data_IF_301024518175
#
_entry.id   IF_301024518175
#
_cell.length_a   1.000
_cell.length_b   1.000
_cell.length_c   1.000
_cell.angle_alpha   90.00
_cell.angle_beta   90.00
_cell.angle_gamma   90.00
#
_symmetry.space_group_name_H-M   'P 1'
#
loop_
_entity.id
_entity.type
_entity.pdbx_description
1 polymer ?
#
# COMPACT_ATOMS: atom_id res chain seq x y z
N UNK A 1 52.93 74.42 -20.95
CA UNK A 1 52.37 73.82 -19.66
C UNK A 1 52.15 72.59 -19.77
N UNK A 2 52.58 71.36 -19.28
CA UNK A 2 52.81 70.04 -19.67
C UNK A 2 51.88 69.27 -19.29
N UNK A 3 50.57 69.09 -20.23
CA UNK A 3 49.59 68.13 -20.00
C UNK A 3 50.04 66.33 -19.54
N UNK A 4 49.73 65.90 -18.38
CA UNK A 4 50.53 64.25 -18.65
C UNK A 4 49.14 63.50 -18.39
N UNK A 5 49.38 62.42 -19.24
CA UNK A 5 48.83 61.26 -19.92
C UNK A 5 48.49 60.40 -18.07
N UNK A 6 47.02 60.02 -17.86
CA UNK A 6 46.99 59.12 -17.11
C UNK A 6 46.45 57.84 -17.78
N UNK A 7 47.38 56.71 -17.53
CA UNK A 7 46.83 55.42 -17.88
C UNK A 7 45.70 54.98 -17.37
N UNK A 8 44.60 54.43 -17.78
CA UNK A 8 43.35 54.01 -17.41
C UNK A 8 43.68 52.46 -17.02
N UNK A 9 43.54 52.11 -16.30
CA UNK A 9 43.49 50.39 -14.84
C UNK A 9 42.67 49.87 -15.58
N UNK A 10 42.12 49.19 -16.82
CA UNK A 10 41.05 48.21 -16.70
C UNK A 10 40.85 46.88 -15.89
N UNK A 11 40.02 46.96 -14.92
CA UNK A 11 39.81 45.88 -13.74
C UNK A 11 38.85 45.15 -14.31
N UNK A 12 39.40 44.40 -14.81
CA UNK A 12 38.56 42.84 -15.39
C UNK A 12 37.55 42.15 -14.14
N UNK A 13 36.58 42.53 -14.31
CA UNK A 13 35.64 41.20 -13.62
C UNK A 13 35.15 40.29 -14.11
N UNK A 14 35.38 39.37 -13.45
CA UNK A 14 34.98 37.67 -13.86
C UNK A 14 33.46 37.68 -13.07
N UNK A 15 32.60 37.30 -14.42
CA UNK A 15 31.70 37.42 -13.74
C UNK A 15 31.58 35.65 -13.92
N UNK A 16 30.93 35.33 -12.90
CA UNK A 16 30.47 34.26 -12.98
C UNK A 16 29.02 33.54 -12.80
N UNK A 17 29.02 33.15 -14.17
CA UNK A 17 27.90 32.73 -14.94
C UNK A 17 27.39 31.37 -13.59
N UNK A 18 26.92 31.95 -12.78
CA UNK A 18 25.67 30.51 -12.18
C UNK A 18 24.62 30.72 -13.32
N UNK A 19 24.77 28.99 -13.62
CA UNK A 19 23.87 28.35 -14.49
C UNK A 19 22.58 27.63 -13.62
N UNK A 20 21.76 28.73 -13.74
CA UNK A 20 20.03 28.29 -12.96
C UNK A 20 19.97 26.72 -13.51
N UNK A 21 20.90 25.54 -12.94
CA UNK A 21 20.11 24.93 -13.69
C UNK A 21 18.50 23.79 -13.40
N UNK A 22 17.43 24.90 -14.10
CA UNK A 22 16.41 24.72 -14.20
C UNK A 22 15.79 23.30 -13.52
N UNK A 23 15.67 22.91 -12.20
CA UNK A 23 15.38 22.10 -11.93
C UNK A 23 13.71 21.08 -13.13
N UNK A 24 14.00 19.88 -13.70
CA UNK A 24 13.02 19.56 -14.39
C UNK A 24 11.59 19.70 -13.48
N UNK A 25 10.55 19.91 -13.98
CA UNK A 25 9.53 19.86 -13.06
C UNK A 25 8.84 18.05 -13.23
N UNK A 26 8.47 18.08 -12.07
CA UNK A 26 7.58 16.66 -11.67
C UNK A 26 6.47 16.14 -12.97
N UNK A 27 7.10 14.93 -13.98
CA UNK A 27 6.16 14.44 -14.58
C UNK A 27 5.55 13.44 -14.25
N UNK A 28 5.20 13.02 -13.02
CA UNK A 28 4.16 12.14 -12.17
C UNK A 28 3.91 12.98 -10.86
N UNK A 29 2.60 12.39 -10.59
CA UNK A 29 2.36 13.00 -8.74
C UNK A 29 2.28 11.82 -8.19
N UNK A 30 2.48 11.44 -7.02
CA UNK A 30 2.27 10.58 -5.86
C UNK A 30 1.40 10.76 -5.13
N UNK A 31 0.64 10.29 -4.67
CA UNK A 31 -0.43 10.07 -3.38
C UNK A 31 0.33 9.63 -2.34
N UNK A 32 0.08 10.28 -1.22
CA UNK A 32 0.45 9.54 0.25
C UNK A 32 -0.56 9.92 1.14
N UNK A 33 -0.88 7.83 1.76
CA UNK A 33 -1.65 8.05 2.73
C UNK A 33 -1.29 8.45 4.28
N UNK A 34 -1.48 8.30 5.17
CA UNK A 34 -0.91 8.73 6.58
C UNK A 34 -1.55 8.51 7.98
N UNK A 35 -1.41 7.85 8.62
CA UNK A 35 -1.93 8.33 10.56
C UNK A 35 -1.81 9.67 10.42
N UNK A 36 -2.88 10.02 11.36
CA UNK A 36 -2.99 11.58 11.95
C UNK A 36 -2.82 12.10 13.72
N UNK A 37 -2.44 10.96 14.18
CA UNK A 37 -2.04 11.05 15.57
C UNK A 37 -0.97 12.38 15.88
N UNK A 38 -0.41 11.99 15.11
CA UNK A 38 0.95 13.12 14.56
C UNK A 38 0.62 14.69 14.23
N UNK A 39 1.57 14.98 13.06
CA UNK A 39 1.35 16.06 12.74
C UNK A 39 1.08 16.21 11.01
N UNK A 40 1.00 14.62 10.40
CA UNK A 40 0.26 14.69 9.22
C UNK A 40 -1.75 15.43 9.65
N UNK A 41 -1.92 16.21 8.30
CA UNK A 41 -3.28 16.30 8.21
C UNK A 41 -3.90 15.25 7.27
N UNK A 42 -3.40 14.41 6.73
CA UNK A 42 -4.61 13.42 5.94
C UNK A 42 -3.71 13.27 4.28
N UNK A 43 -4.31 13.14 3.77
CA UNK A 43 -3.72 12.46 2.25
C UNK A 43 -2.73 13.58 1.77
N UNK A 44 -1.73 13.54 1.15
CA UNK A 44 -0.86 14.29 0.18
C UNK A 44 -0.78 13.77 -1.20
N UNK A 45 -0.73 15.14 -1.94
CA UNK A 45 -0.53 14.74 -3.40
C UNK A 45 0.84 15.75 -3.61
N UNK A 46 1.63 14.65 -4.03
CA UNK A 46 3.33 15.86 -4.35
C UNK A 46 3.46 15.45 -5.88
N UNK A 47 4.08 16.39 -6.32
CA UNK A 47 4.69 16.23 -7.31
C UNK A 47 6.03 15.24 -7.64
N UNK A 48 6.87 13.84 -8.26
CA UNK A 48 7.43 12.92 -8.84
C UNK A 48 8.25 13.42 -9.90
N UNK A 49 9.68 13.05 -9.40
CA UNK A 49 10.76 13.63 -10.43
C UNK A 49 11.08 12.23 -10.87
N UNK A 50 10.55 11.44 -12.12
CA UNK A 50 10.95 10.43 -12.82
C UNK A 50 12.24 10.37 -13.40
N UNK A 51 12.86 11.43 -13.30
CA UNK A 51 14.72 11.07 -14.05
C UNK A 51 15.65 11.25 -12.99
N UNK A 52 14.68 11.96 -11.78
CA UNK A 52 16.15 11.92 -10.79
C UNK A 52 15.54 10.84 -9.61
N UNK A 53 14.22 10.86 -9.41
CA UNK A 53 13.71 9.56 -8.35
C UNK A 53 13.28 10.44 -7.20
N UNK A 54 13.35 12.03 -7.43
CA UNK A 54 13.06 13.24 -6.11
C UNK A 54 11.40 12.85 -5.75
N UNK A 55 11.18 13.33 -4.46
CA UNK A 55 9.71 13.85 -4.67
C UNK A 55 9.54 15.22 -3.93
N UNK A 56 8.85 16.43 -4.90
CA UNK A 56 8.88 17.79 -4.50
C UNK A 56 8.83 17.98 -3.52
N UNK A 57 9.57 19.10 -2.46
CA UNK A 57 9.41 19.54 -0.90
C UNK A 57 8.43 20.12 -0.75
N UNK A 58 7.57 20.74 -1.66
CA UNK A 58 6.17 21.23 -1.34
C UNK A 58 5.13 20.04 -2.05
N UNK A 59 3.61 19.61 -1.25
CA UNK A 59 2.82 19.25 -1.80
C UNK A 59 1.95 20.16 -2.92
N UNK A 60 1.50 19.59 -3.69
CA UNK A 60 0.49 20.34 -4.66
C UNK A 60 -0.61 20.45 -4.05
N UNK A 61 -0.94 19.07 -3.17
CA UNK A 61 -2.10 19.44 -2.29
C UNK A 61 -2.31 18.56 -1.40
N UNK A 62 -2.95 18.92 -0.18
CA UNK A 62 -3.03 18.98 1.00
C UNK A 62 -4.82 17.71 1.67
N UNK A 63 -5.02 16.88 1.80
CA UNK A 63 -6.73 16.74 1.84
C UNK A 63 -6.93 16.78 3.03
N UNK A 64 -7.18 17.63 4.13
CA UNK A 64 -7.73 16.96 5.15
C UNK A 64 -8.59 15.54 5.74
N UNK A 65 -8.14 15.23 6.33
CA UNK A 65 -8.63 13.42 6.67
C UNK A 65 -8.01 12.42 7.60
N UNK A 66 -9.15 12.22 8.79
CA UNK A 66 -8.77 11.69 9.90
C UNK A 66 -8.02 10.29 9.73
N UNK A 67 -6.70 9.82 9.57
CA UNK A 67 -5.94 8.64 9.28
C UNK A 67 -6.63 7.92 8.32
N UNK A 68 -6.18 8.49 7.31
CA UNK A 68 -6.26 7.87 5.79
C UNK A 68 -5.42 6.77 5.28
N UNK A 69 -4.79 5.95 6.10
CA UNK A 69 -4.18 4.74 5.98
C UNK A 69 -4.06 4.00 4.67
N UNK A 70 -4.89 3.71 3.87
CA UNK A 70 -4.73 2.99 2.97
C UNK A 70 -5.83 3.83 1.92
N UNK A 71 -5.40 3.73 0.19
CA UNK A 71 -6.34 4.42 -0.63
C UNK A 71 -6.39 3.62 -1.78
N UNK A 72 -7.78 3.95 -2.16
CA UNK A 72 -7.91 2.94 -3.47
C UNK A 72 -8.83 3.69 -4.88
N UNK A 73 -7.63 3.54 -5.66
CA UNK A 73 -8.55 4.99 -6.45
C UNK A 73 -9.27 3.15 -7.85
N UNK A 74 -10.02 4.44 -8.12
CA UNK A 74 -10.91 3.82 -9.44
C UNK A 74 -10.21 3.65 -10.39
N UNK A 75 -10.23 2.88 -11.65
CA UNK A 75 -9.72 2.12 -12.73
C UNK A 75 -9.31 2.98 -13.78
N UNK A 76 -10.49 4.36 -13.79
CA UNK A 76 -10.07 5.75 -14.62
C UNK A 76 -9.61 6.90 -13.72
N UNK A 77 -9.22 6.87 -12.39
CA UNK A 77 -8.74 7.58 -11.63
C UNK A 77 -9.19 8.86 -11.75
N UNK A 78 -11.04 8.66 -11.75
CA UNK A 78 -11.75 10.17 -11.58
C UNK A 78 -11.96 9.95 -9.80
N UNK A 79 -12.14 8.88 -9.21
CA UNK A 79 -12.53 8.69 -8.13
C UNK A 79 -11.30 8.09 -6.95
N UNK A 80 -11.46 8.83 -5.73
CA UNK A 80 -10.52 7.92 -4.80
C UNK A 80 -10.64 7.93 -3.88
N UNK A 81 -10.57 6.63 -3.06
CA UNK A 81 -11.41 6.19 -1.48
C UNK A 81 -10.55 6.11 -0.97
N UNK A 82 -10.65 6.50 0.34
CA UNK A 82 -10.03 6.53 1.16
C UNK A 82 -10.22 5.75 2.45
N UNK A 83 -9.55 4.97 3.22
CA UNK A 83 -10.29 3.80 4.60
C UNK A 83 -9.85 5.26 5.80
N UNK A 84 -10.53 5.20 6.69
CA UNK A 84 -10.03 6.39 7.85
C UNK A 84 -9.59 5.39 8.68
N UNK A 85 -8.56 4.94 9.35
CA UNK A 85 -8.40 3.78 10.57
C UNK A 85 -8.73 3.96 11.43
N UNK A 86 -9.63 4.80 12.10
CA UNK A 86 -9.88 5.15 13.19
C UNK A 86 -10.67 4.14 14.06
N UNK A 87 -10.69 4.43 15.56
CA UNK A 87 -11.05 3.21 16.18
C UNK A 87 -10.77 3.65 18.10
N UNK A 88 -11.34 2.89 18.91
CA UNK A 88 -11.03 3.19 20.19
C UNK A 88 -9.92 3.77 20.70
N UNK A 89 -10.13 4.71 21.66
CA UNK A 89 -8.99 5.44 22.23
C UNK A 89 -8.41 6.37 20.97
N UNK A 90 -9.09 6.34 19.73
CA UNK A 90 -8.50 7.83 19.06
C UNK A 90 -9.63 8.89 18.88
N UNK A 91 -9.41 10.13 18.62
CA UNK A 91 -9.92 11.46 18.70
C UNK A 91 -11.56 11.27 17.91
N UNK A 92 -11.61 10.51 16.76
CA UNK A 92 -12.66 10.15 15.88
C UNK A 92 -12.48 8.80 16.06
N UNK A 93 -13.42 7.67 16.85
CA UNK A 93 -13.40 6.47 17.28
C UNK A 93 -14.64 5.69 15.95
N UNK A 94 -15.17 6.10 15.08
CA UNK A 94 -15.32 5.47 13.93
C UNK A 94 -14.55 5.28 12.75
N UNK A 95 -14.52 3.74 12.71
CA UNK A 95 -14.02 3.62 11.46
C UNK A 95 -14.90 4.06 10.11
N UNK A 96 -14.16 4.55 8.99
CA UNK A 96 -14.97 5.24 8.26
C UNK A 96 -14.28 5.38 6.72
N UNK A 97 -15.17 5.09 5.29
CA UNK A 97 -14.28 5.28 4.45
C UNK A 97 -14.52 6.95 3.33
N UNK A 98 -13.76 7.63 3.17
CA UNK A 98 -14.15 8.74 2.53
C UNK A 98 -14.24 8.37 1.03
N UNK A 99 -14.85 8.92 0.39
CA UNK A 99 -14.84 8.91 -1.13
C UNK A 99 -14.58 10.62 -1.79
N UNK A 100 -13.93 10.85 -2.83
CA UNK A 100 -13.13 12.01 -3.29
C UNK A 100 -13.32 12.16 -5.16
N UNK A 101 -13.63 12.53 -5.50
CA UNK A 101 -13.60 13.50 -6.72
C UNK A 101 -12.16 13.32 -7.13
N UNK A 102 -11.36 13.44 -8.28
CA UNK A 102 -10.23 13.68 -8.76
C UNK A 102 -10.39 14.40 -10.43
N UNK A 103 -9.79 15.60 -10.49
CA UNK A 103 -10.27 15.96 -11.23
C UNK A 103 -9.77 16.00 -12.57
N UNK A 104 -10.46 15.52 -13.81
CA UNK A 104 -9.08 14.56 -14.84
C UNK A 104 -8.14 15.57 -15.82
N UNK A 105 -8.29 17.11 -15.39
CA UNK A 105 -7.49 17.92 -16.09
C UNK A 105 -6.05 18.70 -15.13
N UNK A 106 -6.46 19.22 -13.69
CA UNK A 106 -5.81 19.46 -12.75
C UNK A 106 -5.19 18.30 -11.94
N UNK A 107 -5.86 17.27 -11.81
CA UNK A 107 -5.90 16.02 -10.40
C UNK A 107 -6.36 16.53 -9.14
N UNK A 108 -6.95 18.06 -9.01
CA UNK A 108 -7.42 18.32 -7.96
C UNK A 108 -8.35 17.16 -7.45
N UNK A 109 -7.71 17.21 -5.93
CA UNK A 109 -8.76 15.97 -5.47
C UNK A 109 -10.04 16.81 -4.21
N UNK A 110 -11.11 16.32 -4.72
CA UNK A 110 -12.17 17.47 -3.52
C UNK A 110 -13.41 16.00 -3.25
N UNK A 111 -13.28 16.05 -1.75
CA UNK A 111 -14.45 15.17 -1.08
C UNK A 111 -15.82 15.30 -1.56
N UNK A 112 -16.10 13.95 -2.00
CA UNK A 112 -17.65 13.70 -2.32
C UNK A 112 -18.27 13.56 -0.83
N UNK A 113 -18.28 12.24 -0.23
CA UNK A 113 -18.49 11.87 1.24
C UNK A 113 -18.15 11.28 2.09
N UNK A 114 -18.40 10.45 3.17
CA UNK A 114 -17.91 9.60 4.03
C UNK A 114 -19.29 9.05 4.08
N UNK A 115 -18.72 7.31 4.77
CA UNK A 115 -19.84 6.73 5.31
C UNK A 115 -18.89 6.09 6.26
N UNK A 116 -20.10 5.15 7.17
CA UNK A 116 -19.15 4.36 8.38
C UNK A 116 -19.09 2.80 7.53
N UNK A 117 -17.84 2.40 8.03
CA UNK A 117 -16.74 1.23 7.71
C UNK A 117 -17.90 0.34 8.75
N UNK A 118 -18.45 0.45 9.61
CA UNK A 118 -19.47 -0.52 10.39
C UNK A 118 -18.61 -1.37 11.12
N UNK A 119 -16.99 -1.43 11.23
CA UNK A 119 -16.43 -1.72 11.78
C UNK A 119 -15.44 -1.15 12.85
N UNK A 120 -14.09 -1.36 13.26
CA UNK A 120 -13.15 -0.60 13.94
C UNK A 120 -12.06 -0.78 13.01
N UNK A 121 -11.14 0.59 12.99
CA UNK A 121 -9.74 0.52 11.49
C UNK A 121 -10.11 -0.67 10.94
N UNK A 122 -10.73 -0.05 10.18
CA UNK A 122 -10.43 -0.30 8.09
C UNK A 122 -9.47 -0.01 7.85
N UNK A 123 -8.39 -0.94 7.63
CA UNK A 123 -6.90 -0.54 7.01
C UNK A 123 -6.67 -0.79 5.71
N UNK A 124 -7.77 -2.03 5.12
CA UNK A 124 -7.86 -1.82 3.55
C UNK A 124 -8.84 -1.92 2.92
N UNK A 125 -8.83 -1.15 1.51
CA UNK A 125 -9.93 -1.62 0.88
C UNK A 125 -9.94 -1.66 -0.48
N UNK A 126 -10.31 -2.26 -1.58
CA UNK A 126 -10.29 -2.72 -2.79
C UNK A 126 -12.12 -2.64 -3.55
N UNK A 127 -11.68 -2.16 -4.94
CA UNK A 127 -13.15 -2.29 -5.52
C UNK A 127 -13.41 -3.35 -6.71
N UNK A 128 -14.52 -3.75 -6.46
CA UNK A 128 -14.75 -4.77 -7.18
C UNK A 128 -14.49 -4.42 -8.70
N UNK A 129 -14.45 -5.13 -10.02
CA UNK A 129 -14.14 -4.94 -10.93
C UNK A 129 -15.05 -4.32 -12.15
N UNK A 130 -16.30 -4.39 -11.94
CA UNK A 130 -17.75 -3.63 -12.42
C UNK A 130 -17.55 -2.15 -11.78
N UNK A 131 -16.71 -1.86 -10.57
CA UNK A 131 -16.76 -0.36 -9.94
C UNK A 131 -18.00 -0.44 -9.00
N UNK A 132 -18.80 -1.99 -9.12
CA UNK A 132 -20.07 -1.40 -8.10
C UNK A 132 -19.74 -1.30 -6.43
N UNK A 133 -18.89 -2.57 -5.97
CA UNK A 133 -18.91 -2.18 -4.53
C UNK A 133 -17.22 -1.92 -4.01
N UNK A 134 -17.14 -1.42 -2.79
CA UNK A 134 -15.96 -0.98 -2.33
C UNK A 134 -16.07 -2.40 -1.25
N UNK A 135 -14.72 -3.06 -0.88
CA UNK A 135 -14.85 -3.97 -0.31
C UNK A 135 -13.71 -3.50 0.86
N UNK A 136 -14.04 -3.77 2.19
CA UNK A 136 -13.29 -3.20 3.50
C UNK A 136 -13.02 -3.67 4.28
N UNK A 137 -11.73 -4.26 4.31
CA UNK A 137 -10.92 -4.55 6.14
C UNK A 137 -11.06 -3.75 7.02
N UNK A 138 -12.13 -4.01 8.05
CA UNK A 138 -11.93 -3.85 9.04
C UNK A 138 -10.78 -4.88 10.11
N UNK A 139 -9.87 -4.04 10.83
CA UNK A 139 -9.03 -5.08 11.70
C UNK A 139 -9.48 -5.25 13.30
N UNK A 140 -10.01 -4.00 13.67
CA UNK A 140 -10.58 -4.06 14.24
C UNK A 140 -9.09 -4.64 16.16
N UNK A 141 -8.71 -3.59 16.27
CA UNK A 141 -7.63 -4.16 17.20
C UNK A 141 -7.81 -4.41 18.50
N UNK A 142 -9.57 -3.90 19.08
CA UNK A 142 -9.64 -5.01 20.26
C UNK A 142 -10.39 -6.56 19.81
N UNK A 143 -10.81 -6.98 20.75
CA UNK A 143 -11.28 -8.88 20.70
C UNK A 143 -13.00 -8.68 20.22
N UNK A 144 -13.04 -7.57 20.52
CA UNK A 144 -15.22 -7.17 20.98
C UNK A 144 -15.49 -6.12 20.38
N UNK A 145 -16.10 -6.13 19.10
CA UNK A 145 -16.47 -7.04 18.33
C UNK A 145 -15.82 -7.95 17.19
N UNK A 146 -14.02 -7.45 16.67
CA UNK A 146 -13.26 -8.27 16.51
C UNK A 146 -13.33 -7.38 15.18
N UNK A 147 -12.62 -7.80 13.88
CA UNK A 147 -12.37 -7.50 12.63
C UNK A 147 -13.92 -8.00 11.85
N UNK A 148 -13.89 -7.48 10.46
CA UNK A 148 -14.92 -7.85 10.33
C UNK A 148 -14.77 -7.32 8.33
N UNK A 149 -15.19 -8.04 7.38
CA UNK A 149 -15.73 -7.33 5.95
C UNK A 149 -16.66 -6.65 5.78
N UNK A 150 -16.20 -5.46 4.83
CA UNK A 150 -17.67 -4.94 4.76
C UNK A 150 -17.78 -4.55 3.72
N UNK A 151 -18.46 -4.56 3.05
CA UNK A 151 -19.38 -4.34 1.41
C UNK A 151 -20.04 -3.22 1.08
N UNK A 152 -19.34 -2.04 0.78
CA UNK A 152 -20.01 -0.51 0.54
C UNK A 152 -20.45 -0.71 -0.96
N UNK A 153 -21.40 -0.35 -1.35
CA UNK A 153 -22.01 0.24 -2.69
C UNK A 153 -21.60 1.59 -3.38
N UNK A 154 -20.92 1.49 -3.96
CA UNK A 154 -20.84 2.96 -4.99
C UNK A 154 -20.85 3.45 -6.12
N UNK A 155 -21.45 4.59 -6.42
CA UNK A 155 -22.42 5.28 -7.41
C UNK A 155 -21.57 5.43 -8.63
N UNK A 156 -22.09 5.47 -9.56
CA UNK A 156 -21.32 6.34 -10.71
C UNK A 156 -20.72 7.18 -10.59
N UNK A 157 -20.92 7.95 -9.87
CA UNK A 157 -20.50 9.58 -9.44
C UNK A 157 -19.42 9.43 -8.68
N UNK A 158 -18.85 8.23 -7.82
CA UNK A 158 -18.30 7.89 -6.63
C UNK A 158 -19.10 7.84 -5.43
N UNK A 159 -20.10 8.34 -5.35
CA UNK A 159 -20.66 8.56 -4.21
C UNK A 159 -21.10 7.11 -3.11
N UNK A 160 -20.76 6.94 -1.97
CA UNK A 160 -21.06 5.72 -1.46
C UNK A 160 -21.74 5.59 -0.67
N UNK A 161 -22.81 4.40 -0.83
CA UNK A 161 -23.84 4.26 0.36
C UNK A 161 -23.53 3.99 1.60
N UNK A 162 -24.53 3.48 2.73
CA UNK A 162 -24.67 2.41 3.87
C UNK A 162 -24.26 1.09 3.16
N UNK A 163 -23.16 0.35 4.02
CA UNK A 163 -23.30 -0.84 3.75
C UNK A 163 -24.37 -1.87 3.65
N UNK A 164 -24.36 -2.75 2.74
CA UNK A 164 -24.97 -3.41 2.42
C UNK A 164 -24.87 -4.91 2.85
N UNK A 165 -23.69 -5.21 3.40
CA UNK A 165 -23.29 -6.33 3.69
C UNK A 165 -21.41 -6.04 5.12
N UNK A 166 -21.87 -6.78 6.19
CA UNK A 166 -21.10 -6.69 7.16
C UNK A 166 -20.85 -8.52 7.47
N UNK A 167 -19.42 -8.44 7.34
CA UNK A 167 -19.05 -10.34 7.57
C UNK A 167 -18.46 -10.39 8.56
N UNK A 168 -18.66 -10.54 9.87
CA UNK A 168 -17.81 -11.62 10.99
C UNK A 168 -17.19 -12.33 10.52
N UNK A 169 -15.89 -12.59 10.91
CA UNK A 169 -15.18 -14.21 9.88
C UNK A 169 -14.84 -15.27 11.23
N UNK A 170 -15.63 -14.90 12.30
CA UNK A 170 -15.79 -15.50 13.36
C UNK A 170 -14.29 -16.03 14.34
N UNK A 171 -14.13 -16.45 15.66
CA UNK A 171 -13.19 -16.47 16.16
C UNK A 171 -11.57 -16.89 15.64
N UNK A 172 -10.86 -15.99 16.17
CA UNK A 172 -10.00 -16.14 16.35
C UNK A 172 -9.02 -17.25 16.67
N UNK A 173 -7.74 -17.46 15.99
CA UNK A 173 -6.97 -19.08 16.32
C UNK A 173 -6.58 -19.28 17.68
N UNK A 174 -6.41 -18.53 18.41
CA UNK A 174 -5.85 -18.63 19.70
C UNK A 174 -4.86 -18.97 19.47
N UNK A 175 -3.56 -18.97 18.75
CA UNK A 175 -2.65 -19.55 18.81
C UNK A 175 -1.46 -18.37 19.30
N UNK A 176 -1.59 -16.93 18.93
CA UNK A 176 -1.12 -16.28 20.02
C UNK A 176 -2.40 -15.38 20.55
N UNK A 177 -1.79 -15.41 21.81
CA UNK A 177 -2.84 -15.10 22.95
C UNK A 177 -3.43 -13.23 23.31
N UNK A 178 -2.28 -12.41 22.70
CA UNK A 178 -2.75 -11.37 22.57
C UNK A 178 -3.09 -10.70 21.00
N UNK A 179 -2.75 -11.53 20.17
CA UNK A 179 -3.00 -10.88 18.42
C UNK A 179 -4.01 -11.72 17.39
N UNK A 180 -4.56 -13.04 18.12
CA UNK A 180 -5.60 -13.87 17.71
C UNK A 180 -6.36 -14.08 18.30
N UNK A 181 -7.41 -13.55 19.93
CA UNK A 181 -8.48 -13.74 20.62
C UNK A 181 -9.59 -13.68 19.27
N UNK A 182 -9.67 -12.98 17.93
CA UNK A 182 -10.60 -12.65 17.47
C UNK A 182 -10.58 -12.92 16.16
N UNK A 183 -10.98 -12.14 15.10
CA UNK A 183 -10.95 -11.91 13.73
C UNK A 183 -9.99 -10.81 13.37
N UNK A 184 -9.17 -10.69 12.36
CA UNK A 184 -8.63 -9.51 12.59
C UNK A 184 -8.39 -9.10 11.19
N UNK A 185 -9.32 -8.47 9.84
CA UNK A 185 -9.38 -8.79 8.97
C UNK A 185 -8.14 -7.76 8.35
N UNK A 186 -7.15 -7.85 7.53
CA UNK A 186 -6.32 -7.27 7.13
C UNK A 186 -5.86 -7.00 5.41
N UNK A 187 -7.22 -7.53 4.68
CA UNK A 187 -7.02 -7.70 3.49
C UNK A 187 -8.74 -7.79 2.77
N UNK A 188 -9.32 -7.24 2.05
CA UNK A 188 -9.99 -7.98 0.85
C UNK A 188 -9.89 -7.67 -0.59
N UNK A 189 -9.86 -8.40 -1.73
CA UNK A 189 -9.42 -8.62 -2.84
C UNK A 189 -10.48 -9.34 -3.89
N UNK A 190 -10.56 -9.00 -4.70
CA UNK A 190 -11.03 -9.60 -6.10
C UNK A 190 -10.14 -10.67 -6.72
N UNK A 191 -10.69 -11.69 -6.94
CA UNK A 191 -9.94 -12.55 -7.57
C UNK A 191 -9.58 -12.41 -8.95
N UNK A 192 -8.51 -12.81 -10.06
CA UNK A 192 -8.32 -12.12 -10.75
C UNK A 192 -9.30 -13.18 -12.28
N UNK A 193 -10.05 -13.86 -12.22
CA UNK A 193 -11.42 -14.62 -12.49
C UNK A 193 -12.78 -13.59 -12.72
N UNK A 194 -12.88 -12.42 -11.60
CA UNK A 194 -13.47 -11.72 -11.18
C UNK A 194 -15.16 -12.65 -10.85
N UNK A 195 -14.51 -13.75 -10.29
CA UNK A 195 -15.67 -15.10 -9.46
C UNK A 195 -16.03 -14.51 -7.97
N UNK A 196 -14.73 -14.08 -7.56
CA UNK A 196 -14.54 -14.18 -6.22
C UNK A 196 -13.85 -13.47 -5.18
N UNK A 197 -13.81 -12.79 -3.73
CA UNK A 197 -13.08 -11.89 -3.35
C UNK A 197 -13.25 -12.99 -2.07
N UNK A 198 -11.18 -12.61 -1.86
CA UNK A 198 -10.74 -13.22 -0.99
C UNK A 198 -10.56 -12.51 0.04
N UNK A 199 -10.52 -12.66 1.10
CA UNK A 199 -10.30 -12.28 2.75
C UNK A 199 -9.56 -12.39 3.59
N UNK A 200 -8.48 -11.94 3.92
CA UNK A 200 -7.09 -12.71 4.85
C UNK A 200 -7.52 -12.33 6.22
N UNK A 201 -8.05 -12.99 7.41
CA UNK A 201 -7.80 -12.37 8.71
C UNK A 201 -6.67 -13.30 9.39
N UNK A 202 -5.83 -12.15 10.15
CA UNK A 202 -4.73 -12.31 10.68
C UNK A 202 -5.03 -12.95 12.08
N UNK A 203 -6.41 -12.72 12.10
CA UNK A 203 -6.45 -13.02 13.91
C UNK A 203 -7.04 -14.62 13.87
N UNK A 204 -7.38 -15.46 12.41
CA UNK A 204 -8.11 -16.67 12.36
C UNK A 204 -7.26 -17.64 11.43
N UNK A 205 -5.74 -17.39 11.19
CA UNK A 205 -5.16 -17.85 10.37
C UNK A 205 -5.70 -18.38 9.35
N UNK A 206 -6.25 -17.46 8.26
CA UNK A 206 -7.25 -18.10 7.24
C UNK A 206 -7.27 -17.28 6.48
N UNK A 207 -7.69 -17.73 4.91
CA UNK A 207 -8.00 -16.82 3.69
C UNK A 207 -9.28 -17.53 3.17
N UNK A 208 -10.34 -15.96 3.74
CA UNK A 208 -12.01 -16.93 3.11
C UNK A 208 -11.98 -16.47 1.84
N UNK A 209 -12.70 -17.11 1.22
CA UNK A 209 -12.95 -17.19 0.02
C UNK A 209 -14.78 -17.13 -0.12
N UNK A 210 -14.95 -15.58 -1.10
CA UNK A 210 -16.40 -15.69 -1.68
C UNK A 210 -16.44 -15.51 -2.89
N UNK A 211 -17.81 -16.20 -3.42
CA UNK A 211 -18.32 -15.72 -4.41
C UNK A 211 -18.48 -14.61 -4.43
N UNK A 212 -18.31 -14.11 -5.33
CA UNK A 212 -19.35 -12.30 -5.68
C UNK A 212 -20.31 -12.85 -6.73
N UNK A 213 -21.38 -11.95 -6.66
CA UNK A 213 -22.35 -11.76 -7.31
C UNK A 213 -23.25 -10.34 -6.71
N UNK A 214 -23.07 -9.73 -8.26
CA UNK A 214 -23.32 -7.79 -8.02
C UNK A 214 -24.76 -8.29 -8.07
N UNK A 215 -25.85 -9.51 -9.06
CA UNK A 215 -27.06 -9.11 -8.55
C UNK A 215 -27.85 -9.43 -7.37
N UNK A 216 -26.92 -9.77 -6.73
CA UNK A 216 -27.83 -9.62 -5.12
C UNK A 216 -27.17 -8.88 -4.35
N UNK A 217 -28.49 -8.33 -3.56
CA UNK A 217 -28.63 -7.30 -2.54
C UNK A 217 -27.68 -7.38 -1.18
N UNK A 218 -27.05 -9.02 -1.25
CA UNK A 218 -25.83 -8.65 -0.41
C UNK A 218 -24.47 -9.65 -1.47
N UNK A 219 -24.04 -8.81 -1.93
CA UNK A 219 -23.38 -9.66 -2.80
C UNK A 219 -21.80 -10.90 -2.93
N UNK A 220 -21.74 -11.09 -1.48
CA UNK A 220 -21.05 -11.89 -1.46
C UNK A 220 -21.35 -13.43 -0.37
N UNK A 221 -21.28 -14.35 -0.80
CA UNK A 221 -21.43 -15.74 -0.37
C UNK A 221 -20.70 -16.78 -0.44
N UNK A 222 -19.88 -17.38 0.31
CA UNK A 222 -19.20 -18.63 0.72
C UNK A 222 -19.21 -19.14 -0.48
N UNK A 223 -17.83 -19.47 -0.81
CA UNK A 223 -17.50 -20.04 -2.18
C UNK A 223 -17.41 -21.91 -1.41
N UNK A 224 -17.45 -22.77 -2.31
CA UNK A 224 -18.03 -23.72 -1.90
C UNK A 224 -16.18 -24.41 -1.31
N UNK A 225 -15.31 -24.41 -1.39
CA UNK A 225 -14.33 -24.64 -0.36
C UNK A 225 -14.10 -23.34 0.41
N UNK A 226 -14.90 -22.64 1.67
CA UNK A 226 -14.63 -21.24 1.93
C UNK A 226 -13.63 -20.34 2.42
N UNK A 227 -12.46 -21.30 2.95
CA UNK A 227 -11.61 -21.13 3.48
C UNK A 227 -10.27 -21.72 3.14
N UNK A 228 -8.75 -20.99 2.99
CA UNK A 228 -7.66 -21.72 3.11
C UNK A 228 -7.27 -21.57 4.95
N UNK A 229 -6.63 -22.82 4.94
CA UNK A 229 -6.43 -22.84 6.25
C UNK A 229 -4.54 -22.55 6.58
N UNK A 230 -3.93 -21.67 7.09
CA UNK A 230 -2.35 -21.42 7.30
C UNK A 230 -2.11 -21.86 8.04
N UNK A 231 -0.90 -22.06 8.26
CA UNK A 231 -0.24 -22.23 9.39
C UNK A 231 -0.68 -21.70 11.17
N UNK A 232 -0.48 -22.43 11.57
CA UNK A 232 -0.91 -21.88 13.21
C UNK A 232 -0.13 -20.56 13.83
N UNK A 233 -0.62 -19.30 14.03
CA UNK A 233 0.22 -18.60 14.97
C UNK A 233 0.83 -17.66 13.75
N UNK A 234 0.52 -17.76 12.30
CA UNK A 234 0.90 -16.99 11.21
C UNK A 234 0.65 -15.68 10.40
N UNK A 235 -1.03 -15.41 11.04
CA UNK A 235 -1.52 -13.84 10.81
C UNK A 235 -1.14 -13.79 9.29
N UNK A 236 -1.93 -14.14 8.58
CA UNK A 236 -2.39 -13.66 7.13
C UNK A 236 -2.42 -11.94 6.97
N UNK A 237 -1.90 -11.71 6.18
CA UNK A 237 -1.85 -10.23 5.67
C UNK A 237 -2.10 -9.52 4.43
N UNK A 238 -1.54 -9.32 3.94
CA UNK A 238 -2.00 -9.15 2.23
C UNK A 238 -1.21 -9.99 1.35
N UNK A 239 -2.53 -10.18 -0.04
CA UNK A 239 -2.46 -11.25 -0.64
C UNK A 239 -1.86 -10.69 -2.27
N UNK A 240 -1.54 -11.02 -3.15
CA UNK A 240 -1.39 -10.66 -4.98
C UNK A 240 -1.40 -12.27 -5.40
N UNK A 241 -2.09 -11.63 -6.65
CA UNK A 241 -2.59 -12.43 -7.65
C UNK A 241 -0.81 -12.59 -8.76
N UNK A 242 -0.41 -12.99 -9.48
CA UNK A 242 0.20 -13.13 -10.94
C UNK A 242 -0.57 -12.72 -12.15
N UNK A 243 -0.18 -11.83 -12.73
CA UNK A 243 -0.98 -11.31 -14.01
C UNK A 243 -1.67 -12.27 -14.45
N UNK A 244 -1.05 -13.30 -15.29
CA UNK A 244 -2.24 -14.26 -15.67
C UNK A 244 -2.94 -15.76 -15.11
N UNK A 245 -2.97 -14.76 -13.32
CA UNK A 245 -4.40 -15.50 -12.32
C UNK A 245 -3.86 -16.66 -11.81
N UNK A 246 -2.74 -17.32 -12.24
CA UNK A 246 -2.60 -18.50 -12.07
C UNK A 246 -1.86 -18.95 -10.66
N UNK A 247 -1.53 -17.84 -10.23
CA UNK A 247 -0.50 -17.95 -9.10
C UNK A 247 -1.03 -16.51 -7.62
N UNK A 248 -0.91 -17.02 -6.83
CA UNK A 248 -0.93 -16.21 -5.48
C UNK A 248 0.11 -16.00 -4.72
N UNK A 249 0.11 -14.96 -4.07
CA UNK A 249 1.75 -14.74 -2.76
C UNK A 249 0.94 -13.81 -1.87
N UNK A 250 0.99 -14.61 -0.27
CA UNK A 250 0.04 -14.34 0.53
C UNK A 250 1.48 -14.04 1.69
N UNK A 251 1.34 -12.78 2.23
CA UNK A 251 2.51 -12.61 3.01
C UNK A 251 1.63 -13.14 4.63
N UNK A 252 2.82 -13.49 5.23
CA UNK A 252 2.04 -13.72 6.86
C UNK A 252 2.58 -12.79 8.34
N UNK A 253 2.29 -12.54 8.69
CA UNK A 253 2.78 -10.67 9.07
C UNK A 253 3.41 -11.79 10.34
N UNK A 254 3.18 -12.59 11.41
CA UNK A 254 3.43 -13.15 12.54
C UNK A 254 4.48 -13.86 12.10
N UNK A 255 4.86 -14.77 11.39
CA UNK A 255 5.47 -15.74 10.88
C UNK A 255 6.80 -15.20 10.25
N UNK A 256 6.35 -13.83 9.43
CA UNK A 256 7.06 -12.96 8.44
C UNK A 256 7.78 -14.21 7.68
N UNK A 257 6.63 -14.72 6.99
CA UNK A 257 6.53 -16.00 5.68
C UNK A 257 6.43 -15.35 4.77
N UNK A 258 6.22 -15.82 3.23
CA UNK A 258 5.68 -15.72 2.32
C UNK A 258 4.93 -17.33 1.68
N UNK A 259 3.78 -17.33 1.94
CA UNK A 259 3.05 -18.86 1.60
C UNK A 259 2.85 -18.13 -0.49
N UNK A 260 3.50 -19.41 -0.97
CA UNK A 260 2.98 -19.09 -3.13
C UNK A 260 1.82 -20.48 -2.84
N UNK A 261 1.05 -20.23 -4.06
CA UNK A 261 -0.10 -21.25 -3.91
C UNK A 261 -0.25 -21.09 -5.64
N UNK A 262 -1.08 -21.98 -6.09
CA UNK A 262 -1.62 -22.28 -7.21
C UNK A 262 -2.79 -22.09 -7.29
N UNK A 263 -3.30 -21.30 -8.00
CA UNK A 263 -4.49 -20.43 -8.03
C UNK A 263 -5.85 -20.93 -9.29
N UNK A 264 -7.07 -21.37 -9.15
CA UNK A 264 -8.02 -21.71 -10.35
C UNK A 264 -9.23 -21.97 -9.46
N UNK A 265 -10.13 -21.15 -9.97
CA UNK A 265 -11.80 -20.90 -9.72
C UNK A 265 -11.79 -21.17 -7.76
N UNK A 266 -11.45 -20.12 -7.72
CA UNK A 266 -12.03 -19.93 -6.06
C UNK A 266 -10.36 -20.99 -5.57
N UNK A 267 -10.13 -21.94 -5.58
CA UNK A 267 -9.29 -22.93 -5.49
C UNK A 267 -8.23 -22.47 -5.06
N UNK A 268 -6.80 -22.41 -3.92
CA UNK A 268 -5.61 -22.30 -3.53
C UNK A 268 -4.80 -23.70 -3.17
N UNK A 269 -4.42 -23.64 -3.71
CA UNK A 269 -3.16 -25.27 -3.29
C UNK A 269 -1.81 -24.59 -3.61
N UNK A 270 -1.02 -24.50 -1.94
CA UNK A 270 -0.18 -24.00 -1.25
C UNK A 270 1.11 -24.56 -2.24
N UNK A 271 2.18 -24.31 -2.87
CA UNK A 271 2.87 -24.68 -3.42
C UNK A 271 4.61 -24.51 -2.61
N UNK A 272 4.52 -23.53 -1.57
CA UNK A 272 5.87 -23.30 -1.20
C UNK A 272 5.48 -22.25 -0.13
N UNK A 273 6.55 -22.41 0.52
CA UNK A 273 6.45 -21.26 2.17
C UNK A 273 7.82 -20.70 2.60
N UNK A 274 8.22 -19.71 2.17
CA UNK A 274 9.27 -18.89 2.43
C UNK A 274 9.22 -17.95 3.35
N UNK A 275 10.79 -18.43 4.35
CA UNK A 275 10.51 -17.73 5.38
C UNK A 275 11.77 -16.02 5.36
N UNK A 276 11.10 -15.14 5.83
CA UNK A 276 12.02 -13.57 5.36
C UNK A 276 12.37 -13.52 7.00
N UNK A 277 12.73 -13.85 7.64
CA UNK A 277 13.74 -13.98 8.95
C UNK A 277 15.26 -13.88 8.82
N UNK A 278 16.52 -13.07 9.42
CA UNK A 278 17.40 -13.20 9.19
C UNK A 278 18.17 -14.63 10.41
N UNK A 279 18.47 -15.55 9.02
CA UNK A 279 19.00 -16.64 9.98
C UNK A 279 19.77 -16.24 11.11
N UNK A 280 19.80 -17.61 11.90
CA UNK A 280 20.22 -17.06 13.50
C UNK A 280 20.00 -16.18 13.80
N UNK A 281 19.14 -14.91 14.02
CA UNK A 281 19.04 -14.07 14.34
C UNK A 281 17.67 -14.25 15.26
N UNK A 282 17.66 -13.38 16.64
CA UNK A 282 16.36 -13.44 17.43
C UNK A 282 15.61 -12.07 17.52
N UNK A 283 14.94 -11.46 16.26
CA UNK A 283 14.71 -10.18 16.03
C UNK A 283 12.91 -10.55 15.91
N UNK A 284 12.85 -9.31 16.10
CA UNK A 284 10.79 -9.26 15.89
C UNK A 284 10.68 -8.88 14.91
N UNK A 285 9.57 -9.59 13.87
CA UNK A 285 9.92 -9.59 13.19
C UNK A 285 8.26 -9.21 12.42
N UNK A 286 7.57 -8.70 11.18
CA UNK A 286 6.37 -8.79 10.61
C UNK A 286 6.21 -8.14 9.14
N UNK A 287 5.73 -9.37 8.72
CA UNK A 287 5.67 -9.34 7.38
C UNK A 287 4.62 -8.10 6.99
N UNK A 288 4.70 -7.67 5.89
CA UNK A 288 3.99 -6.30 6.00
C UNK A 288 3.28 -5.86 4.26
N UNK A 289 3.80 -4.97 3.45
CA UNK A 289 3.52 -5.11 2.41
C UNK A 289 4.17 -5.98 1.00
N UNK A 290 3.43 -5.97 0.40
CA UNK A 290 4.10 -7.34 -0.91
C UNK A 290 3.56 -6.16 -2.38
N UNK A 291 4.45 -6.53 -3.38
CA UNK A 291 3.82 -5.83 -4.70
C UNK A 291 5.14 -6.81 -5.53
N UNK A 292 4.38 -7.05 -6.30
CA UNK A 292 5.61 -7.42 -7.93
C UNK A 292 5.98 -6.06 -8.18
N UNK A 293 6.94 -6.61 -9.46
CA UNK A 293 7.23 -5.52 -10.45
C UNK A 293 6.46 -5.01 -11.40
N UNK A 294 6.29 -4.03 -12.10
CA UNK A 294 5.66 -3.80 -13.38
C UNK A 294 5.65 -4.87 -14.30
N UNK A 295 6.70 -5.71 -14.55
CA UNK A 295 7.13 -7.13 -15.34
C UNK A 295 6.26 -8.46 -14.91
N UNK A 296 6.32 -8.31 -13.51
CA UNK A 296 5.61 -9.85 -12.94
C UNK A 296 6.79 -10.38 -12.55
N UNK A 297 8.32 -10.02 -12.85
CA UNK A 297 9.70 -10.57 -12.35
C UNK A 297 10.11 -10.98 -11.29
N UNK A 298 9.56 -10.04 -10.34
CA UNK A 298 10.37 -9.50 -8.65
C UNK A 298 8.97 -9.54 -8.19
N UNK A 299 9.14 -10.29 -6.95
CA UNK A 299 8.63 -9.52 -5.95
C UNK A 299 9.41 -8.89 -4.68
N UNK A 300 8.89 -8.07 -4.23
CA UNK A 300 9.10 -7.35 -2.76
C UNK A 300 8.43 -7.79 -1.61
N UNK A 301 9.27 -7.76 -0.89
CA UNK A 301 7.68 -7.86 0.54
C UNK A 301 8.41 -7.11 2.04
N UNK A 302 7.53 -6.16 2.49
CA UNK A 302 8.83 -5.29 3.51
C UNK A 302 8.32 -6.39 4.72
N UNK A 303 9.75 -6.04 5.81
CA UNK A 303 9.56 -6.94 7.20
C UNK A 303 10.00 -5.93 7.84
N UNK A 304 8.99 -5.91 8.72
CA UNK A 304 8.93 -4.84 10.04
C UNK A 304 9.74 -5.30 11.71
N UNK A 305 9.56 -4.76 12.33
CA UNK A 305 9.77 -5.03 13.61
C UNK A 305 11.39 -4.41 13.34
N UNK A 306 12.27 -5.31 13.62
CA UNK A 306 14.03 -5.09 14.39
C UNK A 306 14.34 -5.06 12.74
N UNK A 307 13.95 -5.90 11.82
CA UNK A 307 14.95 -6.13 10.64
C UNK A 307 14.63 -4.93 9.68
N UNK A 308 13.02 -4.20 9.83
CA UNK A 308 13.09 -3.04 9.01
C UNK A 308 13.70 -2.66 7.49
N UNK A 309 13.49 -4.22 6.53
CA UNK A 309 14.05 -4.44 5.58
C UNK A 309 12.79 -5.04 4.30
N UNK A 310 13.49 -4.97 2.76
CA UNK A 310 12.65 -5.41 2.39
C UNK A 310 13.34 -6.61 1.38
N UNK A 311 12.79 -7.76 1.26
CA UNK A 311 13.16 -8.82 0.61
C UNK A 311 12.43 -8.91 -0.37
N UNK A 312 13.81 -9.22 -1.42
CA UNK A 312 13.62 -8.92 -2.85
C UNK A 312 13.41 -10.85 -3.31
N UNK A 313 12.54 -11.17 -3.97
CA UNK A 313 12.27 -12.54 -4.76
C UNK A 313 12.98 -12.44 -6.63
N UNK A 314 13.23 -13.75 -7.07
CA UNK A 314 13.06 -13.72 -8.16
C UNK A 314 11.44 -14.49 -8.34
N UNK A 315 10.71 -14.27 -9.51
CA UNK A 315 9.63 -15.40 -9.63
C UNK A 315 9.68 -16.19 -11.10
N UNK A 316 9.52 -17.40 -10.36
CA UNK A 316 9.57 -18.42 -11.69
C UNK A 316 8.19 -18.27 -12.67
N UNK A 317 8.05 -17.81 -13.55
CA UNK A 317 7.12 -17.40 -14.57
C UNK A 317 6.14 -18.38 -14.51
N UNK A 318 6.59 -19.84 -14.44
CA UNK A 318 5.48 -21.47 -14.90
C UNK A 318 5.41 -21.63 -13.63
N UNK A 319 6.12 -21.89 -12.67
CA UNK A 319 5.41 -22.12 -11.47
C UNK A 319 4.98 -21.20 -10.24
N UNK A 320 5.27 -19.91 -10.24
CA UNK A 320 4.78 -18.69 -9.15
C UNK A 320 6.17 -19.10 -7.70
N UNK A 321 6.89 -19.75 -8.04
CA UNK A 321 7.95 -19.97 -6.92
C UNK A 321 8.80 -18.72 -6.60
N UNK A 322 8.54 -18.61 -5.65
CA UNK A 322 9.89 -17.58 -5.50
C UNK A 322 11.62 -17.84 -5.08
N UNK A 323 12.38 -17.42 -5.62
CA UNK A 323 14.08 -17.33 -5.01
C UNK A 323 14.58 -16.13 -4.55
N UNK A 324 14.89 -16.06 -2.91
CA UNK A 324 15.82 -15.02 -2.50
C UNK A 324 16.70 -14.51 -3.16
N UNK A 325 17.00 -13.08 -3.82
CA UNK A 325 17.49 -12.37 -4.77
C UNK A 325 18.49 -11.30 -3.80
N UNK A 326 17.95 -10.97 -2.91
CA UNK A 326 18.23 -9.45 -1.82
C UNK A 326 17.96 -9.60 -0.77
N UNK A 327 18.19 -8.79 0.24
CA UNK A 327 17.67 -8.48 1.29
C UNK A 327 18.27 -7.10 1.51
N UNK A 328 17.77 -5.84 1.48
CA UNK A 328 17.96 -4.44 1.84
C UNK A 328 17.30 -3.81 2.93
N UNK A 329 18.04 -3.19 3.62
CA UNK A 329 17.88 -2.23 4.97
C UNK A 329 16.57 -1.34 4.15
N UNK A 330 15.68 -1.02 4.74
CA UNK A 330 14.15 0.64 4.23
C UNK A 330 15.40 1.67 5.19
N UNK A 331 16.33 1.84 6.04
CA UNK A 331 17.11 2.79 6.20
C UNK A 331 15.78 3.97 7.31
N UNK A 332 14.87 2.95 7.92
CA UNK A 332 13.67 3.64 8.52
C UNK A 332 13.24 2.30 9.73
N UNK A 333 12.11 2.82 10.02
CA UNK A 333 11.32 2.12 11.41
C UNK A 333 10.00 1.94 10.76
N UNK A 334 9.43 0.92 10.78
CA UNK A 334 7.83 0.41 10.55
C UNK A 334 7.91 0.46 8.90
N UNK A 335 8.44 -0.01 7.76
CA UNK A 335 8.45 0.14 6.50
C UNK A 335 6.34 -0.40 6.34
N UNK A 336 6.04 0.03 6.53
CA UNK A 336 4.24 0.33 6.32
C UNK A 336 3.84 -0.44 4.88
N UNK A 337 4.06 0.66 3.89
CA UNK A 337 3.82 0.36 2.51
C UNK A 337 4.96 0.68 1.32
N UNK A 338 4.84 0.46 0.04
CA UNK A 338 5.98 1.38 -0.72
C UNK A 338 5.24 1.11 -2.04
N UNK A 339 5.76 2.06 -3.34
CA UNK A 339 5.62 1.85 -4.57
C UNK A 339 6.63 1.87 -5.46
N UNK A 340 6.92 1.21 -6.50
CA UNK A 340 7.39 1.41 -8.07
C UNK A 340 7.54 3.04 -8.47
N UNK A 341 7.82 4.06 -8.77
CA UNK A 341 7.51 4.50 -9.86
C UNK A 341 7.25 4.11 -11.09
N UNK A 342 6.17 5.06 -11.92
CA UNK A 342 5.58 4.53 -13.13
C UNK A 342 6.85 4.30 -14.47
N UNK A 343 8.47 4.35 -14.27
CA UNK A 343 9.12 3.87 -14.94
C UNK A 343 9.79 2.52 -14.33
N UNK A 344 9.70 2.36 -13.41
CA UNK A 344 9.81 1.24 -12.15
C UNK A 344 11.16 1.03 -12.14
N UNK A 345 12.28 2.26 -12.32
CA UNK A 345 13.67 2.72 -11.65
C UNK A 345 13.65 3.16 -10.55
N UNK A 346 12.58 3.23 -9.75
CA UNK A 346 12.67 3.88 -8.43
C UNK A 346 11.85 2.92 -7.56
N UNK A 347 11.61 2.96 -6.09
CA UNK A 347 10.81 2.30 -5.26
C UNK A 347 10.80 3.51 -4.10
N UNK A 348 9.62 4.10 -3.29
CA UNK A 348 9.33 4.84 -2.64
C UNK A 348 9.27 3.81 -1.20
N UNK A 349 9.52 3.76 -0.37
CA UNK A 349 9.12 3.01 0.94
C UNK A 349 8.20 3.85 2.10
N UNK A 350 7.43 4.50 2.67
CA UNK A 350 6.61 4.58 3.34
C UNK A 350 7.32 4.07 4.86
N UNK A 351 8.27 4.94 5.45
CA UNK A 351 8.55 4.23 6.53
C UNK A 351 7.87 5.11 8.01
N UNK A 352 6.69 4.36 8.46
CA UNK A 352 6.01 5.10 9.17
C UNK A 352 6.30 6.05 10.36
N UNK A 353 6.96 4.58 11.51
CA UNK A 353 7.55 5.11 12.64
C UNK A 353 8.92 6.18 12.37
N UNK A 354 9.73 6.15 11.58
CA UNK A 354 10.32 6.88 11.17
C UNK A 354 9.98 8.77 10.48
N UNK A 355 8.73 8.71 10.33
CA UNK A 355 8.09 9.56 9.84
C UNK A 355 8.87 10.30 8.86
N UNK A 356 9.35 9.21 7.72
CA UNK A 356 10.03 9.54 6.67
C UNK A 356 9.27 8.87 5.13
N UNK A 357 9.78 9.29 3.81
CA UNK A 357 10.10 8.16 2.79
C UNK A 357 10.93 7.89 2.33
N UNK A 358 11.61 6.91 2.74
CA UNK A 358 12.83 6.73 1.45
C UNK A 358 12.63 6.21 0.19
N UNK A 359 13.08 6.92 -0.85
CA UNK A 359 13.15 6.59 -2.30
C UNK A 359 14.72 5.63 -3.05
N UNK A 360 14.35 4.86 -3.41
CA UNK A 360 15.49 3.96 -3.83
C UNK A 360 16.16 3.36 -5.09
N UNK A 361 17.09 3.18 -5.74
CA UNK A 361 16.89 2.92 -7.28
C UNK A 361 17.26 1.68 -7.37
N UNK A 362 15.70 1.18 -8.37
CA UNK A 362 16.09 0.02 -8.75
C UNK A 362 16.52 -0.50 -9.97
N UNK A 363 17.34 -1.45 -10.46
CA UNK A 363 17.17 -1.93 -11.59
C UNK A 363 16.22 -3.00 -12.35
N UNK A 364 15.69 -2.62 -13.45
CA UNK A 364 14.54 -3.39 -14.01
C UNK A 364 15.19 -4.73 -14.41
N UNK A 365 16.24 -4.97 -14.83
CA UNK A 365 16.71 -5.51 -15.34
C UNK A 365 17.15 -6.87 -14.42
N UNK A 366 17.67 -7.20 -13.49
CA UNK A 366 18.00 -8.47 -11.96
C UNK A 366 17.30 -7.57 -10.93
N UNK A 367 16.36 -7.15 -10.78
CA UNK A 367 15.22 -6.70 -9.72
C UNK A 367 15.83 -5.96 -8.39
N UNK A 368 17.34 -5.97 -8.54
CA UNK A 368 18.00 -5.29 -7.02
C UNK A 368 17.45 -3.45 -6.98
N UNK A 369 17.68 -3.85 -5.59
CA UNK A 369 17.53 -2.09 -4.97
C UNK A 369 18.70 -2.10 -4.34
N UNK A 370 18.94 -0.73 -5.79
CA UNK A 370 20.59 0.57 -5.59
C UNK A 370 20.46 1.17 -4.12
N UNK A 371 20.89 2.31 -4.74
CA UNK A 371 21.51 3.29 -3.56
C UNK A 371 20.24 4.07 -3.19
N UNK A 372 20.30 4.85 -1.82
CA UNK A 372 19.44 6.02 -1.65
C UNK A 372 19.41 7.18 -2.36
N UNK A 373 18.02 7.59 -3.02
CA UNK A 373 17.94 8.87 -3.44
C UNK A 373 17.83 9.76 -2.89
N UNK A 374 16.92 9.88 -2.29
CA UNK A 374 15.98 10.59 -1.25
C UNK A 374 15.60 9.71 0.17
N UNK A 375 15.72 10.08 1.36
CA UNK A 375 14.77 10.60 2.43
C UNK A 375 14.17 12.17 2.65
N UNK A 376 12.62 11.55 2.70
CA UNK A 376 11.62 12.91 2.24
C UNK A 376 10.99 12.83 4.17
N UNK A 377 11.51 13.65 4.52
CA UNK A 377 10.47 13.66 5.81
C UNK A 377 8.55 13.87 5.64
N UNK A 378 8.02 13.09 6.11
CA UNK A 378 6.43 12.83 5.78
C UNK A 378 5.90 12.07 7.29
N UNK A 379 4.89 12.55 8.12
CA UNK A 379 4.63 12.42 9.04
C UNK A 379 3.55 11.32 9.04
N UNK A 380 4.04 9.89 9.62
CA UNK A 380 3.93 8.71 9.68
C UNK A 380 2.74 8.45 8.46
N UNK A 381 3.87 8.28 7.28
CA UNK A 381 3.46 8.02 6.20
C UNK A 381 2.92 6.40 6.20
N UNK A 382 1.71 5.80 5.69
CA UNK A 382 1.09 4.57 5.43
C UNK A 382 0.84 3.93 4.20
N UNK A 383 0.73 4.61 3.31
CA UNK A 383 0.37 4.19 1.59
C UNK A 383 1.17 5.02 0.59
N UNK A 384 1.61 4.47 -0.52
CA UNK A 384 2.10 5.83 -1.34
C UNK A 384 0.87 4.81 -2.59
N UNK A 385 0.81 5.55 -3.62
CA UNK A 385 0.35 5.21 -4.86
C UNK A 385 0.82 5.87 -6.08
N UNK A 386 1.12 6.39 -7.26
CA UNK A 386 1.46 6.57 -8.25
C UNK A 386 -0.09 7.07 -9.15
N UNK A 387 -0.45 8.59 -9.61
CA UNK A 387 -1.21 9.19 -10.26
C UNK A 387 -0.74 8.72 -11.95
N UNK A 388 -1.24 7.86 -12.34
CA UNK A 388 -0.34 7.54 -13.98
C UNK A 388 -1.51 8.13 -14.76
N UNK A 389 -0.84 8.96 -15.98
CA UNK A 389 -1.71 9.33 -17.39
C UNK A 389 -2.01 7.91 -17.77
N UNK A 390 -3.23 7.65 -18.50
CA UNK A 390 -3.69 6.62 -18.89
C UNK A 390 -3.75 6.67 -20.82
#
# INVERSE_FOLDING_TARGET
>A
MPHKFLPWLAIASAMSTFTLQAQPMPDTELLMGSYTQGKSEGIYRFGFNSQTGMIDAKPLQVIKSDNPSWLTLSKDQRYLFAVNENGPGQKDVVGKVSSFAIDPKTRQITPINQVQSRGEEPTHSSLSYDGRYLFVANYAVNPDPGGALTVVPVGKDGTLSEAVQVLPLGPGSKVNSERQLSSHVHLAVPTPDNKYVVSADLGADKLFVYRYDASQAKPLQPAKVPTVQLPGGSGPRHTLFSSDGKHAWLVLEMTAQVAVFDYHDGGFKQTQLVDMKNKGVDEKNGGGALHTSPDGKFLYVTNRGDANQVVVFRIDQASGKLEEIQRRSLEGKEPREFAFDPTGKFMLFANQKSNQIVTVRRDPQSGMIGDTVQKFDADSPSYLRFLTDK
#
